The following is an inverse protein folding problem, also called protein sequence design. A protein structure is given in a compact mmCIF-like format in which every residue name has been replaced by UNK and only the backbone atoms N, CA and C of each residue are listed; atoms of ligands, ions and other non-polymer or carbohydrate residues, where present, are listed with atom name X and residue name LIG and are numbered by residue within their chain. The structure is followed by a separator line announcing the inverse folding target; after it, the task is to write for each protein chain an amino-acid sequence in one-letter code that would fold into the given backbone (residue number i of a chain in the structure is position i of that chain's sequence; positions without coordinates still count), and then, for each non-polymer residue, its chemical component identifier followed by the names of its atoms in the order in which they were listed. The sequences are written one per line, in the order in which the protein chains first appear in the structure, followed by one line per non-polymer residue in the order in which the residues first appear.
data_IF_085127297409
#
_entry.id   IF_085127297409
#
_cell.length_a   1.000
_cell.length_b   1.000
_cell.length_c   1.000
_cell.angle_alpha   90.00
_cell.angle_beta   90.00
_cell.angle_gamma   90.00
#
_symmetry.space_group_name_H-M   'P 1'
#
loop_
_entity.id
_entity.type
_entity.pdbx_description
1 polymer ?
#
# COMPACT_ATOMS: atom_id res chain seq x y z
N UNK A 1 -25.28 7.23 -38.90
CA UNK A 1 -25.08 7.14 -37.14
C UNK A 1 -23.75 6.93 -36.85
N UNK A 2 -22.74 7.38 -37.16
CA UNK A 2 -21.39 6.82 -36.18
C UNK A 2 -21.47 6.89 -34.61
N UNK A 3 -21.26 5.96 -34.26
CA UNK A 3 -20.98 5.78 -32.61
C UNK A 3 -19.94 6.56 -32.18
N UNK A 4 -19.89 8.14 -31.58
CA UNK A 4 -18.81 8.52 -31.38
C UNK A 4 -17.92 7.53 -30.06
N UNK A 5 -17.09 6.83 -30.15
CA UNK A 5 -16.55 6.27 -29.07
C UNK A 5 -16.36 6.84 -28.45
N UNK A 6 -16.15 6.64 -26.97
CA UNK A 6 -16.51 7.63 -25.54
C UNK A 6 -14.65 7.63 -25.54
N UNK A 7 -13.86 8.96 -25.98
CA UNK A 7 -12.47 8.97 -25.97
C UNK A 7 -11.82 8.80 -23.65
N UNK A 8 -11.23 7.73 -24.03
CA UNK A 8 -11.24 7.35 -22.98
C UNK A 8 -10.01 8.51 -22.06
N UNK A 9 -9.96 9.38 -21.16
CA UNK A 9 -9.72 10.05 -19.99
C UNK A 9 -8.82 9.24 -19.51
N UNK A 10 -7.45 9.72 -19.72
CA UNK A 10 -6.59 8.97 -18.93
C UNK A 10 -5.57 9.96 -18.07
N UNK A 11 -6.58 10.46 -16.88
CA UNK A 11 -5.66 11.04 -15.86
C UNK A 11 -3.96 11.07 -15.70
N UNK A 12 -3.58 11.93 -15.38
CA UNK A 12 -1.69 11.98 -15.57
C UNK A 12 -2.07 11.67 -13.97
N UNK A 13 0.22 11.24 -13.76
CA UNK A 13 0.15 10.63 -12.59
C UNK A 13 -0.02 11.45 -11.12
N UNK A 14 0.64 12.93 -11.34
CA UNK A 14 0.83 14.00 -10.16
C UNK A 14 -1.13 14.12 -10.17
N UNK A 15 -1.71 14.43 -11.04
CA UNK A 15 -3.21 14.30 -10.42
C UNK A 15 -3.75 13.44 -9.90
N UNK A 16 -3.40 12.01 -10.44
CA UNK A 16 -3.89 10.68 -9.45
C UNK A 16 -3.35 10.71 -8.34
N UNK A 17 -1.90 11.18 -7.89
CA UNK A 17 -1.49 11.19 -6.52
C UNK A 17 -1.95 12.45 -5.73
N UNK A 18 -2.44 13.42 -5.74
CA UNK A 18 -3.01 14.67 -5.56
C UNK A 18 -4.46 13.98 -4.93
N UNK A 19 -5.10 13.21 -5.75
CA UNK A 19 -6.57 12.94 -5.12
C UNK A 19 -6.51 11.78 -4.34
N UNK A 20 -5.23 11.35 -4.38
CA UNK A 20 -4.48 10.33 -3.03
C UNK A 20 -4.80 10.82 -2.24
N UNK A 21 -4.01 11.81 -2.11
CA UNK A 21 -3.21 12.59 -1.27
C UNK A 21 -4.50 13.58 -0.52
N UNK A 22 -5.34 13.81 -0.90
CA UNK A 22 -6.34 14.79 -0.63
C UNK A 22 -7.87 13.84 0.15
N UNK A 23 -7.66 12.32 -0.79
CA UNK A 23 -8.53 11.33 -0.10
C UNK A 23 -7.99 10.74 1.06
N UNK A 24 -6.62 10.73 1.57
CA UNK A 24 -5.89 10.42 2.64
C UNK A 24 -6.45 11.31 3.85
N UNK A 25 -6.17 12.71 3.65
CA UNK A 25 -6.02 13.47 4.27
C UNK A 25 -7.53 13.92 5.13
N UNK A 26 -8.66 13.55 4.54
CA UNK A 26 -9.98 13.82 4.51
C UNK A 26 -10.63 12.42 5.51
N UNK A 27 -9.85 11.23 5.46
CA UNK A 27 -9.84 10.10 6.14
C UNK A 27 -11.24 9.63 5.65
N UNK A 28 -11.01 9.43 4.49
CA UNK A 28 -12.34 8.71 3.47
C UNK A 28 -11.16 7.04 3.20
N UNK A 29 -12.25 5.73 3.63
CA UNK A 29 -11.26 4.57 3.40
C UNK A 29 -11.69 3.82 4.54
N UNK A 30 -10.74 3.01 4.35
CA UNK A 30 -10.23 1.78 5.69
C UNK A 30 -9.56 2.38 7.24
N UNK A 31 -10.30 2.56 7.97
CA UNK A 31 -9.71 3.20 9.27
C UNK A 31 -8.60 2.54 9.90
N UNK A 32 -8.73 1.34 9.85
CA UNK A 32 -7.14 0.21 9.58
C UNK A 32 -6.10 0.58 8.91
N UNK A 33 -6.10 1.35 8.13
CA UNK A 33 -4.88 2.09 7.39
C UNK A 33 -4.80 3.69 7.58
N UNK A 34 -3.67 4.18 6.97
CA UNK A 34 -3.04 5.66 6.54
C UNK A 34 -2.06 5.73 6.09
N UNK A 35 -2.02 6.67 5.24
CA UNK A 35 -1.04 7.08 4.33
C UNK A 35 -0.86 8.35 3.92
N UNK A 36 0.67 9.39 3.69
CA UNK A 36 0.53 10.26 3.64
C UNK A 36 1.99 10.38 2.80
N UNK A 37 2.74 11.83 2.24
CA UNK A 37 3.93 11.74 2.04
C UNK A 37 5.14 11.62 3.00
N UNK A 38 6.02 11.07 2.88
CA UNK A 38 7.40 11.14 3.59
C UNK A 38 8.00 12.38 3.69
N UNK A 39 7.80 12.89 2.86
CA UNK A 39 8.28 14.95 3.16
C UNK A 39 7.37 15.41 2.46
N UNK A 40 6.85 16.21 3.32
CA UNK A 40 5.50 17.86 3.02
C UNK A 40 5.49 18.05 1.62
N UNK A 41 6.87 18.28 1.43
CA UNK A 41 7.51 19.45 0.74
C UNK A 41 7.70 18.38 -0.84
N UNK A 42 7.74 17.59 -1.19
CA UNK A 42 7.89 16.70 -2.06
C UNK A 42 6.86 16.88 -3.50
N UNK A 43 7.15 17.57 -4.23
CA UNK A 43 6.36 17.77 -5.09
C UNK A 43 6.26 17.03 -6.21
N UNK A 44 6.83 15.95 -6.15
CA UNK A 44 6.99 14.96 -7.56
C UNK A 44 5.56 13.83 -6.30
N UNK A 45 5.19 13.93 -4.93
CA UNK A 45 4.75 13.04 -4.68
C UNK A 45 5.15 11.70 -5.03
N UNK A 46 6.61 11.22 -4.67
CA UNK A 46 7.34 10.08 -5.03
C UNK A 46 7.17 8.84 -3.87
N UNK A 47 7.11 9.64 -2.34
CA UNK A 47 7.53 8.69 -1.37
C UNK A 47 6.65 8.87 -0.24
N UNK A 48 5.93 7.79 0.20
CA UNK A 48 4.81 7.68 0.92
C UNK A 48 4.93 7.02 2.28
N UNK A 49 4.57 7.21 3.63
CA UNK A 49 4.73 6.55 4.36
C UNK A 49 2.96 5.85 4.42
N UNK A 50 3.35 4.58 4.92
CA UNK A 50 1.94 4.34 5.02
C UNK A 50 1.65 3.37 6.68
N UNK A 51 1.21 3.53 7.06
CA UNK A 51 0.77 2.25 8.51
C UNK A 51 -0.33 1.69 7.96
N UNK A 52 -0.84 0.08 9.19
CA UNK A 52 -1.93 -0.57 9.07
C UNK A 52 -1.98 -0.55 10.40
N UNK A 53 -3.08 -0.47 11.18
CA UNK A 53 -3.36 -1.22 12.39
C UNK A 53 -3.46 -3.03 11.73
N UNK A 54 -2.88 -3.66 13.06
CA UNK A 54 -2.76 -5.42 12.56
C UNK A 54 -4.66 -5.98 12.71
N UNK A 55 -4.94 -6.67 11.74
CA UNK A 55 -6.32 -7.03 11.93
C UNK A 55 -6.62 -7.73 13.36
N UNK A 56 -8.06 -7.52 14.10
CA UNK A 56 -8.32 -8.06 15.28
C UNK A 56 -8.15 -9.80 15.44
N UNK A 57 -8.08 -10.38 16.36
CA UNK A 57 -7.90 -12.23 16.24
C UNK A 57 -6.94 -12.55 15.82
N UNK A 58 -5.71 -11.79 15.82
CA UNK A 58 -4.93 -12.42 14.47
C UNK A 58 -3.46 -12.54 15.20
N UNK A 59 -1.78 -12.58 15.31
CA UNK A 59 -0.79 -12.38 16.27
C UNK A 59 -0.31 -10.37 15.65
N UNK A 60 -1.11 -10.29 14.36
CA UNK A 60 -0.76 -8.66 14.54
C UNK A 60 -2.09 -7.82 15.65
N UNK A 61 -2.79 -8.57 15.64
CA UNK A 61 -4.09 -7.63 16.67
C UNK A 61 -3.33 -6.77 17.62
N UNK A 62 -3.82 -5.54 17.44
CA UNK A 62 -3.20 -4.37 18.79
C UNK A 62 -1.43 -3.56 18.07
N UNK A 63 -0.76 -4.32 17.60
CA UNK A 63 -0.04 -3.54 16.38
C UNK A 63 -0.06 -2.30 15.40
N UNK A 64 0.96 -1.59 15.40
CA UNK A 64 1.14 -0.76 14.29
C UNK A 64 2.16 -1.12 13.52
N UNK A 65 1.73 -1.20 12.33
CA UNK A 65 2.91 -1.28 11.36
C UNK A 65 3.05 0.08 10.02
N UNK A 66 4.55 0.00 9.82
CA UNK A 66 4.85 1.57 9.24
C UNK A 66 5.84 0.93 7.93
N UNK A 67 5.44 1.02 6.87
CA UNK A 67 5.99 0.89 5.58
C UNK A 67 6.20 2.27 4.32
N UNK A 68 7.50 2.34 4.09
CA UNK A 68 7.69 3.22 2.92
C UNK A 68 7.34 2.44 1.31
N UNK A 69 6.44 3.70 0.55
CA UNK A 69 5.48 3.12 -0.65
C UNK A 69 6.51 4.06 -1.29
N UNK A 70 7.04 3.68 -2.72
CA UNK A 70 7.55 4.44 -3.85
C UNK A 70 6.78 4.51 -4.89
N UNK A 71 6.21 5.19 -5.49
CA UNK A 71 5.48 6.08 -6.59
C UNK A 71 6.23 6.24 -8.21
N UNK A 72 6.94 5.48 -8.38
CA UNK A 72 7.48 6.04 -9.31
C UNK A 72 7.20 6.89 -10.71
N UNK A 73 7.84 6.86 -11.52
CA UNK A 73 7.24 7.89 -12.54
C UNK A 73 6.14 7.31 -13.77
N UNK A 74 6.72 5.54 -13.60
CA UNK A 74 5.78 4.66 -14.04
C UNK A 74 4.17 4.79 -13.35
N UNK A 75 4.19 5.22 -12.22
CA UNK A 75 2.80 5.12 -11.64
C UNK A 75 1.56 6.06 -11.93
N UNK A 76 0.53 5.47 -12.18
CA UNK A 76 -0.12 4.54 -11.75
C UNK A 76 0.02 3.43 -12.74
N UNK A 77 0.80 3.26 -14.49
CA UNK A 77 0.46 2.15 -15.32
C UNK A 77 1.29 1.25 -14.87
N UNK A 78 2.49 1.03 -13.69
CA UNK A 78 2.94 0.80 -12.70
C UNK A 78 2.67 0.39 -11.35
N UNK A 79 2.78 -0.84 -10.63
CA UNK A 79 2.16 -0.79 -9.11
C UNK A 79 3.77 0.14 -8.81
N UNK A 80 2.90 0.59 -7.06
CA UNK A 80 4.44 1.31 -6.39
C UNK A 80 5.06 0.00 -6.06
N UNK A 81 5.96 0.12 -5.20
CA UNK A 81 7.32 -0.54 -4.63
C UNK A 81 7.05 -0.25 -3.06
N UNK A 82 6.47 -1.14 -2.26
CA UNK A 82 6.45 -1.43 -0.74
C UNK A 82 7.45 -1.86 -0.28
N UNK A 83 7.93 -1.06 1.05
CA UNK A 83 8.62 -1.88 1.85
C UNK A 83 7.92 -1.63 3.17
N UNK A 84 8.39 -2.94 4.30
CA UNK A 84 7.83 -2.28 5.39
C UNK A 84 9.02 -2.01 6.03
N UNK A 85 8.92 -1.13 7.31
CA UNK A 85 9.77 -0.09 7.98
C UNK A 85 10.00 -0.87 9.13
N UNK A 86 8.66 -1.53 9.51
CA UNK A 86 8.59 -2.61 10.81
C UNK A 86 8.71 -3.57 10.48
N UNK A 87 9.84 -4.49 11.19
CA UNK A 87 9.76 -5.78 11.26
C UNK A 87 8.40 -6.42 11.13
N UNK A 88 8.18 -7.42 9.91
CA UNK A 88 7.31 -8.44 10.20
C UNK A 88 7.50 -9.67 9.54
N UNK A 89 6.81 -11.06 10.24
CA UNK A 89 6.75 -12.11 9.49
C UNK A 89 5.45 -12.14 9.16
N UNK A 90 5.42 -12.27 7.15
CA UNK A 90 4.30 -12.65 6.95
C UNK A 90 4.67 -12.78 5.36
N UNK A 91 4.40 -13.68 4.97
CA UNK A 91 4.77 -14.87 3.69
C UNK A 91 5.30 -13.70 2.30
N UNK A 92 4.42 -13.03 2.30
CA UNK A 92 4.60 -11.99 1.04
C UNK A 92 5.96 -10.79 1.08
N UNK A 93 6.50 -10.42 2.44
CA UNK A 93 7.28 -10.04 2.77
C UNK A 93 8.70 -10.64 2.60
N UNK A 94 9.89 -10.03 2.50
CA UNK A 94 11.44 -10.43 2.46
C UNK A 94 11.51 -10.47 3.71
N UNK A 95 12.30 -11.18 4.50
CA UNK A 95 12.65 -11.15 5.87
C UNK A 95 13.99 -10.52 6.19
N UNK A 96 14.97 -9.95 5.16
CA UNK A 96 15.79 -9.22 5.14
C UNK A 96 15.62 -8.08 4.89
N UNK A 97 15.08 -7.58 3.91
CA UNK A 97 14.77 -5.75 3.30
C UNK A 97 13.73 -5.69 3.71
N UNK A 98 12.73 -6.10 4.08
CA UNK A 98 10.98 -5.68 4.36
C UNK A 98 9.99 -5.44 3.00
N UNK A 99 10.95 -6.11 2.00
CA UNK A 99 9.94 -5.56 0.69
C UNK A 99 9.10 -6.90 0.23
N UNK A 100 8.38 -6.42 -0.14
CA UNK A 100 6.82 -7.04 -0.40
C UNK A 100 7.27 -7.48 -1.90
N UNK A 101 6.46 -8.78 -1.90
CA UNK A 101 6.96 -9.64 -3.25
C UNK A 101 5.33 -9.43 -3.99
N UNK A 102 5.55 -8.78 -5.18
CA UNK A 102 4.54 -8.21 -5.87
C UNK A 102 3.69 -9.75 -6.84
N UNK A 103 4.43 -10.49 -6.74
CA UNK A 103 3.77 -11.66 -6.97
C UNK A 103 3.21 -11.99 -5.99
N UNK A 104 3.26 -11.69 -4.75
CA UNK A 104 2.66 -12.96 -3.54
C UNK A 104 1.00 -11.79 -3.29
N UNK A 105 1.28 -10.42 -3.71
CA UNK A 105 0.30 -9.81 -3.40
C UNK A 105 -0.51 -10.05 -4.83
N UNK A 106 -1.86 -9.74 -4.60
CA UNK A 106 -3.02 -9.78 -5.82
C UNK A 106 -2.73 -8.28 -6.48
N UNK A 107 -3.09 -7.13 -5.38
CA UNK A 107 -3.13 -5.62 -5.75
C UNK A 107 -1.57 -5.30 -6.13
N UNK A 108 -0.53 -6.02 -6.08
CA UNK A 108 0.57 -5.64 -7.08
C UNK A 108 0.84 -6.38 -8.14
N UNK A 109 0.54 -7.74 -8.13
CA UNK A 109 0.71 -8.91 -8.76
C UNK A 109 -0.52 -9.03 -10.74
N UNK A 110 -1.43 -8.29 -9.87
CA UNK A 110 -2.56 -8.26 -10.64
C UNK A 110 -2.94 -6.24 -11.20
N UNK A 111 -2.23 -5.54 -10.93
CA UNK A 111 -1.84 -4.43 -11.13
C UNK A 111 -3.10 -3.32 -11.81
N UNK A 112 -3.82 -2.82 -12.17
CA UNK A 112 -4.48 -1.92 -12.91
C UNK A 112 -4.60 -0.58 -11.97
N UNK A 113 -4.09 0.23 -13.24
CA UNK A 113 -4.04 1.74 -12.86
C UNK A 113 -5.03 2.63 -12.27
N UNK A 114 -6.18 1.83 -11.74
CA UNK A 114 -7.36 2.12 -10.83
C UNK A 114 -6.73 1.98 -9.81
N UNK A 115 -6.16 1.01 -9.38
CA UNK A 115 -5.70 0.99 -8.18
C UNK A 115 -4.94 1.84 -7.39
N UNK A 116 -5.13 1.95 -6.05
CA UNK A 116 -3.69 3.29 -5.39
C UNK A 116 -3.40 2.87 -4.00
N UNK A 117 -2.94 3.60 -3.76
CA UNK A 117 -1.63 3.21 -2.34
C UNK A 117 -3.06 2.22 -1.56
N UNK A 118 -4.33 3.04 -1.41
CA UNK A 118 -5.36 2.52 -0.39
C UNK A 118 -5.13 0.88 -0.65
N UNK A 119 -5.82 0.38 -1.98
CA UNK A 119 -5.88 -0.71 -2.13
C UNK A 119 -4.79 -1.78 -1.92
N UNK A 120 -3.79 -1.30 -1.87
CA UNK A 120 -2.41 -1.96 -1.53
C UNK A 120 -2.26 -2.52 0.04
N UNK A 121 -2.57 -0.95 0.83
CA UNK A 121 -2.43 -1.04 2.16
C UNK A 121 -3.53 -2.39 2.71
N UNK A 122 -5.07 -1.85 1.73
CA UNK A 122 -6.03 -3.00 2.41
C UNK A 122 -5.50 -4.25 2.22
N UNK A 123 -4.99 -4.91 0.87
CA UNK A 123 -4.57 -5.69 0.29
C UNK A 123 -3.84 -6.67 1.48
N UNK A 124 -2.40 -5.62 1.61
CA UNK A 124 -1.41 -6.40 2.62
C UNK A 124 -2.59 -6.30 4.06
N UNK A 125 -2.92 -6.03 4.64
CA UNK A 125 -3.99 -5.51 6.01
C UNK A 125 -4.59 -7.01 5.88
N UNK A 126 -5.35 -7.63 4.69
CA UNK A 126 -6.06 -9.13 3.92
C UNK A 126 -5.36 -10.05 4.57
N UNK A 127 -4.07 -10.04 3.55
CA UNK A 127 -2.84 -11.10 3.68
C UNK A 127 -2.50 -11.50 5.18
N UNK A 128 -2.10 -10.22 5.93
CA UNK A 128 -1.79 -10.50 7.42
C UNK A 128 -3.23 -11.41 8.06
N UNK A 129 -4.49 -11.16 7.73
CA UNK A 129 -5.57 -11.81 8.34
C UNK A 129 -5.73 -13.54 7.46
N UNK A 130 -4.83 -13.55 6.83
CA UNK A 130 -5.05 -14.64 5.83
C UNK A 130 -4.85 -16.40 6.29
N UNK A 131 -5.11 -17.79 6.36
CA UNK A 131 -4.68 -18.69 7.39
C UNK A 131 -3.32 -19.04 7.25
N UNK A 132 -2.85 -18.28 6.46
CA UNK A 132 -1.01 -18.71 6.15
C UNK A 132 -0.32 -17.55 6.96
N UNK A 133 -0.72 -16.27 7.66
CA UNK A 133 -0.17 -15.44 8.06
C UNK A 133 -0.76 -15.29 9.48
N UNK A 134 -2.01 -15.34 9.41
CA UNK A 134 -2.49 -14.63 11.05
C UNK A 134 -1.99 -15.36 12.13
N UNK A 135 -1.46 -16.39 12.64
CA UNK A 135 -0.79 -17.28 13.51
C UNK A 135 0.73 -17.16 13.38
N UNK A 136 1.70 -16.74 12.36
CA UNK A 136 3.11 -16.72 12.44
C UNK A 136 3.90 -16.11 13.66
N UNK A 137 4.52 -16.55 14.36
CA UNK A 137 5.65 -16.05 15.27
C UNK A 137 5.86 -14.32 14.74
N UNK A 138 5.54 -13.47 15.32
CA UNK A 138 5.90 -12.18 14.83
C UNK A 138 7.42 -12.14 15.38
N UNK A 139 7.56 -10.82 15.03
CA UNK A 139 9.27 -10.67 15.76
C UNK A 139 8.69 -9.66 17.31
N UNK A 140 9.84 -9.22 18.09
CA UNK A 140 9.32 -8.28 18.69
C UNK A 140 8.63 -6.98 17.99
N UNK A 141 7.66 -6.20 18.85
CA UNK A 141 6.82 -5.01 18.48
C UNK A 141 8.15 -3.67 19.10
N UNK A 142 8.01 -3.01 17.72
CA UNK A 142 8.83 -1.71 17.59
C UNK A 142 10.53 -2.20 16.97
N UNK A 143 10.28 -3.60 16.51
CA UNK A 143 12.12 -3.59 15.59
C UNK A 143 11.70 -3.44 13.87
N UNK A 144 12.62 -2.63 13.78
CA UNK A 144 12.36 -2.21 12.40
C UNK A 144 13.54 -3.31 11.05
N UNK A 145 13.53 -2.97 9.84
CA UNK A 145 14.52 -3.64 8.67
C UNK A 145 15.44 -2.94 8.58
#
# INVERSE_FOLDING_TARGET
MAKHGAEVVIVPRNFKLLEELENSEKGHGDMSISYGLEQADDIFLTNWIGTILGPAGTCHDGRIYSLRIHCSDQYPHMPPEVHFTSRINMSCVDPQSGRVDPRRLVALGSWHRNNGIENVLVAIRAEMASPTNRRLPQPPEGTNF
#
